data_IF_446965078560
#
_entry.id   IF_446965078560
#
_cell.length_a   1.000
_cell.length_b   1.000
_cell.length_c   1.000
_cell.angle_alpha   90.00
_cell.angle_beta   90.00
_cell.angle_gamma   90.00
#
_symmetry.space_group_name_H-M   'P 1'
#
loop_
_entity.id
_entity.type
_entity.pdbx_description
1 polymer ?
#
# COMPACT_ATOMS: atom_id res chain seq x y z
N UNK A 1 28.03 -6.18 5.24
CA UNK A 1 27.51 -5.90 6.63
C UNK A 1 27.85 -7.32 7.42
N UNK A 2 27.67 -8.67 7.17
CA UNK A 2 29.01 -8.99 7.48
C UNK A 2 30.23 -8.83 7.31
N UNK A 3 30.76 -8.40 6.23
CA UNK A 3 32.20 -8.27 6.46
C UNK A 3 32.37 -7.76 7.43
N UNK A 4 31.83 -6.57 7.69
CA UNK A 4 32.26 -5.35 8.69
C UNK A 4 31.91 -6.21 10.05
N UNK A 5 31.32 -7.08 10.37
CA UNK A 5 30.57 -7.64 11.52
C UNK A 5 32.25 -8.92 11.83
N UNK A 6 32.56 -9.52 11.03
CA UNK A 6 33.22 -10.48 10.75
C UNK A 6 34.45 -9.73 11.38
N UNK A 7 34.98 -8.95 10.53
CA UNK A 7 36.43 -7.99 11.12
C UNK A 7 36.42 -7.79 12.19
N UNK A 8 35.30 -7.06 12.88
CA UNK A 8 35.35 -6.40 14.19
C UNK A 8 35.49 -8.09 15.26
N UNK A 9 34.64 -9.18 15.24
CA UNK A 9 34.91 -10.01 15.76
C UNK A 9 36.27 -10.54 15.82
N UNK A 10 37.12 -10.61 14.86
CA UNK A 10 38.43 -10.80 14.74
C UNK A 10 39.27 -9.80 15.52
N UNK A 11 39.00 -8.90 15.41
CA UNK A 11 39.77 -7.92 16.48
C UNK A 11 39.79 -8.13 17.97
N UNK A 12 37.88 -8.55 17.99
CA UNK A 12 37.78 -8.21 19.76
C UNK A 12 37.93 -8.83 20.04
N UNK A 13 37.74 -10.34 19.52
CA UNK A 13 37.41 -11.84 19.85
C UNK A 13 38.42 -12.87 18.89
N UNK A 14 39.64 -12.57 19.21
CA UNK A 14 41.02 -13.35 18.27
C UNK A 14 40.64 -15.05 18.52
N UNK A 15 40.52 -15.19 19.71
CA UNK A 15 40.27 -16.59 19.79
C UNK A 15 38.99 -16.92 19.94
N UNK A 16 38.84 -17.80 18.47
CA UNK A 16 37.64 -18.68 18.59
C UNK A 16 37.24 -19.58 19.98
N UNK A 17 38.47 -20.38 20.50
CA UNK A 17 38.35 -21.41 21.47
C UNK A 17 37.40 -21.08 22.31
N UNK A 18 37.91 -19.63 23.45
CA UNK A 18 37.39 -18.50 24.35
C UNK A 18 36.28 -18.21 24.39
N UNK A 19 35.23 -17.91 22.95
CA UNK A 19 33.92 -17.43 23.26
C UNK A 19 33.66 -17.63 21.57
N UNK A 20 32.14 -18.54 22.15
CA UNK A 20 31.11 -19.34 21.23
C UNK A 20 30.25 -17.60 20.94
N UNK A 21 30.33 -17.38 19.36
CA UNK A 21 29.56 -16.51 19.11
C UNK A 21 28.18 -17.21 18.48
N UNK A 22 27.19 -16.08 18.72
CA UNK A 22 25.94 -17.03 18.75
C UNK A 22 25.07 -15.07 17.97
N UNK A 23 23.70 -15.23 17.03
CA UNK A 23 23.05 -14.53 17.03
C UNK A 23 21.74 -14.75 16.62
N UNK A 24 20.96 -13.79 17.05
CA UNK A 24 19.33 -14.09 17.00
C UNK A 24 18.45 -13.49 15.62
N UNK A 25 18.96 -14.10 14.13
CA UNK A 25 18.31 -13.58 13.37
C UNK A 25 16.87 -14.00 13.00
N UNK A 26 15.82 -13.33 13.31
CA UNK A 26 14.65 -13.33 12.95
C UNK A 26 14.07 -13.04 11.60
N UNK A 27 13.84 -11.75 11.48
CA UNK A 27 13.50 -10.93 10.00
C UNK A 27 14.15 -11.96 8.65
N UNK A 28 15.59 -12.11 8.95
CA UNK A 28 16.50 -12.49 7.84
C UNK A 28 16.15 -13.66 7.36
N UNK A 29 15.79 -14.57 8.27
CA UNK A 29 14.96 -15.98 7.71
C UNK A 29 13.50 -15.91 7.80
N UNK A 30 12.59 -15.06 7.96
CA UNK A 30 10.97 -15.13 7.92
C UNK A 30 10.53 -14.14 7.17
N UNK A 31 11.40 -13.19 6.49
CA UNK A 31 10.72 -12.23 6.09
C UNK A 31 10.24 -12.61 4.01
N UNK A 32 11.32 -13.61 3.29
CA UNK A 32 11.15 -13.21 2.26
C UNK A 32 10.28 -14.79 1.89
N UNK A 33 10.17 -15.87 2.99
CA UNK A 33 9.40 -16.93 1.96
C UNK A 33 8.25 -17.54 2.35
N UNK A 34 7.50 -15.95 2.84
CA UNK A 34 6.21 -16.36 2.93
C UNK A 34 5.90 -14.65 1.76
N UNK A 35 4.76 -14.83 1.29
CA UNK A 35 3.95 -13.75 0.53
C UNK A 35 2.72 -14.23 1.07
N UNK A 36 1.89 -12.71 0.97
CA UNK A 36 0.27 -12.57 0.82
C UNK A 36 -0.28 -12.47 -0.28
N UNK A 37 -1.11 -13.11 -0.23
CA UNK A 37 -2.47 -12.76 -1.44
C UNK A 37 -3.65 -11.79 -0.79
N UNK A 38 -4.04 -11.28 -1.46
CA UNK A 38 -5.37 -10.17 -0.91
C UNK A 38 -6.05 -10.18 -1.75
N UNK A 39 -7.51 -10.78 -2.06
CA UNK A 39 -8.52 -9.98 -2.78
C UNK A 39 -9.38 -8.98 -2.96
N UNK A 40 -9.62 -8.28 -3.90
CA UNK A 40 -10.22 -7.16 -3.94
C UNK A 40 -11.78 -7.54 -3.97
N UNK A 41 -12.26 -6.80 -2.85
CA UNK A 41 -13.51 -7.58 -2.66
C UNK A 41 -14.93 -5.85 -3.03
N UNK A 42 -14.07 -4.86 -2.83
CA UNK A 42 -15.07 -3.74 -2.99
C UNK A 42 -14.56 -2.79 -4.03
N UNK A 43 -15.12 -1.81 -4.84
CA UNK A 43 -14.12 -0.91 -5.86
C UNK A 43 -15.11 0.29 -5.67
N UNK A 44 -14.86 1.39 -5.58
CA UNK A 44 -15.60 3.02 -5.49
C UNK A 44 -14.55 4.04 -6.49
N UNK A 45 -14.78 4.12 -7.72
CA UNK A 45 -14.57 5.07 -8.61
C UNK A 45 -14.76 6.47 -8.22
N UNK A 46 -13.48 7.29 -7.62
CA UNK A 46 -13.75 9.25 -7.44
C UNK A 46 -13.55 9.90 -8.60
N UNK A 47 -14.36 10.31 -9.40
CA UNK A 47 -14.08 11.42 -10.42
C UNK A 47 -14.35 12.49 -9.61
N UNK A 48 -13.05 13.59 -9.89
CA UNK A 48 -13.15 14.91 -9.31
C UNK A 48 -13.19 15.75 -10.96
N UNK A 49 -13.66 16.25 -11.08
CA UNK A 49 -14.18 17.72 -12.23
C UNK A 49 -13.15 18.26 -11.66
N UNK A 50 -11.50 18.83 -12.04
CA UNK A 50 -10.80 19.63 -11.13
C UNK A 50 -11.11 20.85 -10.69
N UNK A 51 -12.21 21.49 -9.91
CA UNK A 51 -12.26 22.84 -9.51
C UNK A 51 -11.28 23.45 -8.88
N UNK A 52 -11.04 24.85 -9.51
CA UNK A 52 -10.09 25.46 -8.64
C UNK A 52 -9.97 25.78 -7.41
N UNK A 53 -9.24 25.53 -6.43
CA UNK A 53 -9.24 25.95 -5.74
C UNK A 53 -8.43 27.62 -5.39
N UNK A 54 -9.34 28.72 -4.77
CA UNK A 54 -8.73 30.26 -5.09
C UNK A 54 -7.81 30.49 -3.92
N UNK A 55 -6.75 30.99 -4.83
CA UNK A 55 -5.32 31.40 -4.31
C UNK A 55 -5.84 32.22 -3.09
N UNK A 56 -5.73 31.21 -1.63
CA UNK A 56 -5.59 32.68 -0.83
C UNK A 56 -4.76 33.50 -0.73
N UNK A 57 -4.95 34.76 -0.91
CA UNK A 57 -4.17 36.09 -0.89
C UNK A 57 -4.06 36.33 0.53
N UNK A 58 -2.82 36.93 0.75
CA UNK A 58 -2.62 37.33 2.46
C UNK A 58 -3.49 37.29 3.58
N UNK A 59 -3.20 36.99 4.72
CA UNK A 59 -3.64 37.35 6.12
C UNK A 59 -4.28 38.86 6.70
N UNK A 60 -5.88 38.61 6.27
CA UNK A 60 -6.11 39.58 7.45
C UNK A 60 -7.92 39.48 7.75
N UNK A 61 -7.97 39.56 9.28
CA UNK A 61 -8.98 39.85 10.08
C UNK A 61 -9.97 39.17 10.55
N UNK A 62 -10.34 38.72 11.43
CA UNK A 62 -11.65 38.37 12.04
C UNK A 62 -12.20 38.86 12.01
N UNK A 63 -13.92 39.18 11.82
CA UNK A 63 -15.07 39.72 11.95
C UNK A 63 -15.92 38.88 11.30
N UNK A 64 -17.27 38.47 12.49
CA UNK A 64 -18.20 37.81 12.15
C UNK A 64 -19.74 38.96 11.42
N UNK A 65 -20.06 38.54 10.38
CA UNK A 65 -21.92 38.88 10.09
C UNK A 65 -22.20 38.49 8.91
N UNK A 66 -23.47 38.26 9.35
CA UNK A 66 -24.78 37.75 7.64
C UNK A 66 -24.73 38.70 7.13
N UNK A 67 -25.25 38.20 5.26
CA UNK A 67 -25.73 39.18 4.89
C UNK A 67 -26.02 38.17 3.48
N UNK A 68 -26.89 37.78 3.06
CA UNK A 68 -27.73 37.65 2.02
C UNK A 68 -27.96 38.75 0.81
N UNK A 69 -27.24 38.50 -0.38
CA UNK A 69 -27.51 39.42 -1.45
C UNK A 69 -27.37 39.01 -2.50
N UNK A 70 -27.96 38.96 -3.62
CA UNK A 70 -28.21 38.83 -5.23
C UNK A 70 -27.41 39.90 -6.01
N UNK A 71 -27.08 39.23 -7.38
CA UNK A 71 -26.86 40.02 -8.58
C UNK A 71 -25.96 39.49 -9.65
N UNK A 72 -26.69 39.89 -10.86
CA UNK A 72 -26.48 38.95 -12.04
C UNK A 72 -24.85 39.84 -12.57
N UNK A 73 -24.79 39.02 -14.20
CA UNK A 73 -24.02 39.27 -15.35
C UNK A 73 -22.81 39.34 -14.94
N UNK A 74 -22.14 38.59 -16.26
CA UNK A 74 -21.96 38.51 -17.55
C UNK A 74 -21.04 37.81 -18.50
N UNK A 75 -21.23 37.01 -19.43
CA UNK A 75 -20.04 36.86 -20.38
C UNK A 75 -18.71 37.06 -20.59
N UNK A 76 -18.35 35.58 -21.08
CA UNK A 76 -17.59 35.55 -22.42
C UNK A 76 -17.01 34.08 -22.86
N UNK A 77 -17.18 33.50 -24.11
CA UNK A 77 -16.35 32.70 -24.81
C UNK A 77 -15.71 31.30 -24.15
N UNK A 78 -16.32 30.49 -24.82
CA UNK A 78 -15.87 29.03 -24.77
C UNK A 78 -14.34 28.94 -25.78
N UNK A 79 -13.48 28.51 -24.50
CA UNK A 79 -12.17 27.67 -25.28
C UNK A 79 -12.33 25.98 -24.20
N UNK A 80 -12.86 25.28 -24.73
CA UNK A 80 -13.49 23.98 -24.42
C UNK A 80 -11.80 22.96 -24.63
N UNK A 81 -11.12 23.73 -23.98
CA UNK A 81 -9.84 22.91 -23.37
C UNK A 81 -10.44 21.44 -22.90
N UNK A 82 -9.89 19.76 -23.49
CA UNK A 82 -10.33 18.91 -22.43
C UNK A 82 -9.81 18.97 -20.97
N UNK A 83 -10.51 18.93 -20.24
CA UNK A 83 -10.07 18.93 -19.01
C UNK A 83 -10.01 17.62 -18.64
N UNK A 84 -8.41 16.84 -18.21
CA UNK A 84 -8.03 15.54 -17.86
C UNK A 84 -8.84 15.34 -16.39
N UNK A 85 -10.01 14.67 -16.45
CA UNK A 85 -10.23 14.10 -15.01
C UNK A 85 -9.24 13.15 -14.58
N UNK A 86 -9.14 13.90 -13.41
CA UNK A 86 -8.11 12.70 -12.90
C UNK A 86 -9.26 11.95 -11.80
N UNK A 87 -9.37 10.92 -11.98
CA UNK A 87 -9.70 9.61 -11.25
C UNK A 87 -8.90 8.60 -10.53
N UNK A 88 -9.53 8.75 -9.12
CA UNK A 88 -9.06 7.81 -8.28
C UNK A 88 -9.72 7.38 -7.82
N UNK A 89 -9.12 5.10 -7.89
CA UNK A 89 -10.13 4.19 -7.44
C UNK A 89 -9.78 3.91 -5.91
N UNK A 90 -11.07 3.70 -5.21
CA UNK A 90 -10.34 3.11 -3.97
C UNK A 90 -11.00 1.76 -3.99
N UNK A 91 -10.03 0.99 -3.57
CA UNK A 91 -10.01 -0.46 -3.87
C UNK A 91 -9.84 -1.04 -2.18
N UNK A 92 -10.55 -2.13 -1.60
CA UNK A 92 -10.98 -2.75 -0.24
C UNK A 92 -10.69 -4.06 -0.57
N UNK A 93 -9.62 -4.68 0.38
CA UNK A 93 -9.07 -5.48 0.41
C UNK A 93 -9.52 -6.43 1.48
N UNK A 94 -9.76 -7.45 1.66
CA UNK A 94 -9.81 -8.39 2.54
C UNK A 94 -8.95 -9.05 3.62
N UNK A 95 -8.30 -7.98 3.55
CA UNK A 95 -7.15 -8.19 4.98
C UNK A 95 -6.55 -6.51 4.99
N UNK A 96 -5.93 -6.20 6.09
CA UNK A 96 -5.77 -4.87 6.53
C UNK A 96 -5.23 -4.33 7.90
N UNK A 97 -4.75 -3.31 8.08
CA UNK A 97 -3.32 -2.90 8.88
C UNK A 97 -3.85 -3.45 10.51
N UNK A 98 -5.32 -4.19 10.71
CA UNK A 98 -5.44 -5.10 11.88
C UNK A 98 -5.42 -6.41 11.41
N UNK A 99 -4.63 -6.96 10.50
CA UNK A 99 -4.21 -8.10 10.53
C UNK A 99 -3.10 -7.94 9.74
N UNK A 100 -2.64 -8.25 8.64
CA UNK A 100 -1.36 -9.05 8.26
C UNK A 100 -0.55 -7.54 7.80
N UNK A 101 -1.12 -6.26 7.07
CA UNK A 101 -0.56 -5.42 7.13
C UNK A 101 -0.09 -4.29 8.22
N UNK A 102 -0.09 -4.97 9.67
CA UNK A 102 -0.15 -4.50 10.61
C UNK A 102 1.31 -4.10 10.96
N UNK A 103 2.27 -4.68 10.05
CA UNK A 103 3.43 -4.20 10.00
C UNK A 103 4.16 -2.41 9.29
N UNK A 104 3.24 -1.95 8.74
CA UNK A 104 3.35 -0.98 8.04
C UNK A 104 3.16 -0.06 9.74
N UNK A 105 2.35 -0.06 10.86
CA UNK A 105 2.55 0.50 12.14
C UNK A 105 3.52 0.23 12.58
N UNK A 106 3.81 -1.11 13.11
CA UNK A 106 4.60 -1.39 14.36
C UNK A 106 6.06 -1.66 14.03
N UNK A 107 6.20 -1.71 12.34
CA UNK A 107 7.31 -2.51 12.08
C UNK A 107 8.03 -1.46 10.74
N UNK A 108 7.41 -0.60 10.78
CA UNK A 108 7.50 0.75 9.80
C UNK A 108 8.27 -0.38 8.01
N UNK A 109 7.25 -1.38 8.00
CA UNK A 109 7.91 -2.11 6.91
C UNK A 109 6.94 -1.13 5.61
N UNK A 110 7.84 -1.03 4.06
CA UNK A 110 7.14 -0.78 3.27
C UNK A 110 6.61 -2.07 2.67
N UNK A 111 5.33 -1.79 2.13
CA UNK A 111 4.51 -3.21 0.99
C UNK A 111 4.61 -2.45 -0.30
N UNK A 112 4.45 -3.43 -1.21
CA UNK A 112 4.55 -2.63 -2.58
C UNK A 112 4.10 -4.15 -3.32
N UNK A 113 2.40 -4.02 -3.71
CA UNK A 113 1.07 -4.56 -4.49
C UNK A 113 1.52 -4.86 -6.05
N UNK A 114 1.43 -6.38 -6.11
CA UNK A 114 1.56 -6.48 -7.37
C UNK A 114 0.28 -7.73 -7.99
N UNK A 115 -0.31 -6.99 -8.98
CA UNK A 115 -1.47 -7.74 -9.88
C UNK A 115 -0.93 -9.22 -9.84
N UNK A 116 -1.83 -10.20 -9.04
CA UNK A 116 -1.57 -11.23 -9.45
C UNK A 116 -2.85 -11.82 -11.16
N UNK A 117 -2.09 -12.09 -12.34
CA UNK A 117 -2.99 -12.10 -13.24
C UNK A 117 -2.50 -13.98 -13.91
N UNK A 118 -3.84 -14.23 -14.53
CA UNK A 118 -3.37 -15.84 -14.99
C UNK A 118 -2.40 -15.42 -16.04
N UNK A 119 -1.90 -16.39 -16.18
CA UNK A 119 -0.87 -16.33 -17.50
C UNK A 119 -1.37 -16.62 -18.81
N UNK A 120 -2.70 -16.20 -19.38
CA UNK A 120 -3.38 -16.19 -20.28
C UNK A 120 -4.07 -15.03 -20.34
N UNK A 121 -4.21 -13.63 -19.19
CA UNK A 121 -4.80 -12.31 -19.19
C UNK A 121 -3.62 -11.51 -18.82
N UNK A 122 -2.77 -11.39 -19.77
CA UNK A 122 -1.80 -9.99 -20.05
C UNK A 122 -3.01 -9.20 -20.14
N UNK A 123 -3.72 -8.04 -19.32
CA UNK A 123 -4.31 -6.95 -19.86
C UNK A 123 -3.53 -5.91 -20.47
N UNK A 124 -3.77 -6.00 -21.35
CA UNK A 124 -2.31 -5.40 -22.52
C UNK A 124 -2.08 -3.88 -22.13
N UNK A 125 -0.91 -4.17 -22.45
CA UNK A 125 -0.38 -2.57 -21.20
C UNK A 125 -0.65 -1.76 -23.01
N UNK A 126 -1.74 -0.88 -22.48
CA UNK A 126 -2.00 -0.30 -23.77
C UNK A 126 -2.30 0.95 -22.85
N UNK A 127 -1.29 2.23 -22.93
CA UNK A 127 -1.46 3.32 -23.30
C UNK A 127 -3.11 4.15 -22.31
N UNK A 128 -3.03 3.95 -21.22
CA UNK A 128 -3.95 4.12 -20.55
C UNK A 128 -3.05 4.67 -19.26
N UNK A 129 -3.18 6.17 -18.91
CA UNK A 129 -2.56 6.85 -17.72
C UNK A 129 -3.29 5.74 -16.36
N UNK A 130 -1.97 5.35 -15.74
CA UNK A 130 -2.49 4.29 -14.63
C UNK A 130 -3.96 5.04 -13.66
N UNK A 131 -4.71 4.64 -13.69
CA UNK A 131 -5.85 5.46 -12.53
C UNK A 131 -4.77 5.34 -10.79
N UNK A 132 -4.94 6.57 -10.39
CA UNK A 132 -4.24 6.33 -9.14
C UNK A 132 -5.58 5.39 -8.09
N UNK A 133 -5.15 4.44 -7.38
CA UNK A 133 -5.69 3.68 -6.24
C UNK A 133 -5.25 4.03 -4.81
N UNK A 134 -6.45 4.08 -3.84
CA UNK A 134 -5.93 3.93 -2.60
C UNK A 134 -6.34 2.80 -2.22
N UNK A 135 -5.76 1.86 -1.38
CA UNK A 135 -5.83 0.33 -0.66
C UNK A 135 -5.90 0.44 1.02
N UNK A 136 -7.84 -0.30 0.98
CA UNK A 136 -7.82 0.42 1.97
C UNK A 136 -8.19 -1.17 2.47
N UNK A 137 -8.25 -1.56 4.21
CA UNK A 137 -8.48 -3.00 4.48
C UNK A 137 -9.86 -3.01 4.71
N UNK A 138 -10.30 -4.08 5.38
CA UNK A 138 -11.61 -4.75 5.24
C UNK A 138 -12.71 -3.84 6.76
N UNK A 139 -11.89 -3.05 7.58
CA UNK A 139 -12.29 -2.49 8.52
C UNK A 139 -13.06 -1.60 8.25
N UNK A 140 -14.02 -1.06 8.98
CA UNK A 140 -14.67 0.55 9.26
C UNK A 140 -13.85 1.38 9.86
N UNK A 141 -12.34 1.26 10.55
CA UNK A 141 -11.65 2.35 10.58
C UNK A 141 -10.80 3.07 9.43
N UNK A 142 -11.19 4.34 9.77
CA UNK A 142 -10.03 4.77 8.28
C UNK A 142 -8.85 4.86 8.62
N UNK A 143 -8.17 4.78 9.94
CA UNK A 143 -7.06 3.94 10.08
C UNK A 143 -6.20 3.40 9.55
N UNK A 144 -7.50 2.22 8.84
CA UNK A 144 -6.99 0.76 7.72
C UNK A 144 -7.09 1.00 6.41
N UNK A 145 -5.98 1.94 6.39
CA UNK A 145 -5.51 2.17 5.01
C UNK A 145 -4.05 1.72 4.65
N UNK A 146 -4.15 1.14 3.48
CA UNK A 146 -2.21 0.03 3.54
C UNK A 146 -2.10 1.35 2.41
N UNK A 147 -2.44 1.83 1.42
CA UNK A 147 -1.35 2.51 0.42
C UNK A 147 -2.32 4.15 0.44
N UNK A 148 -1.68 5.26 0.56
CA UNK A 148 -2.56 6.61 -0.14
C UNK A 148 -2.00 6.80 -1.27
N UNK A 149 -2.25 6.35 -2.18
CA UNK A 149 -1.64 6.28 -3.63
C UNK A 149 -0.80 5.62 -4.67
N UNK A 150 -1.64 4.80 -5.30
CA UNK A 150 -0.59 3.51 -5.88
C UNK A 150 -0.68 3.78 -7.31
N UNK A 151 0.26 4.35 -7.91
CA UNK A 151 0.10 4.34 -10.14
C UNK A 151 0.70 3.87 -10.37
N UNK A 152 1.30 2.43 -9.93
CA UNK A 152 1.84 1.66 -11.07
C UNK A 152 1.10 0.44 -11.14
N UNK A 153 -0.06 0.29 -10.61
CA UNK A 153 -1.08 -0.78 -10.76
C UNK A 153 -1.52 -0.35 -12.31
N UNK A 154 -2.31 -1.31 -12.84
CA UNK A 154 -3.19 -1.19 -13.82
C UNK A 154 -4.74 -0.89 -13.35
N UNK A 155 -5.58 -0.78 -14.38
CA UNK A 155 -6.94 -0.87 -13.91
C UNK A 155 -7.51 -2.59 -13.02
N UNK A 156 -7.62 -2.16 -12.13
CA UNK A 156 -8.14 -3.31 -10.94
C UNK A 156 -9.51 -3.26 -10.84
N UNK A 157 -10.06 -4.52 -10.79
CA UNK A 157 -11.84 -5.05 -10.38
C UNK A 157 -11.32 -5.70 -9.54
N UNK A 158 -13.25 -6.01 -8.91
CA UNK A 158 -14.08 -6.55 -7.86
C UNK A 158 -13.67 -7.96 -8.39
N UNK A 159 -12.91 -8.99 -7.20
CA UNK A 159 -12.12 -10.02 -7.59
C UNK A 159 -11.18 -10.28 -8.12
N UNK A 160 -10.23 -9.36 -8.45
CA UNK A 160 -8.36 -9.64 -8.73
C UNK A 160 -8.30 -9.43 -7.30
N UNK A 161 -7.15 -10.30 -7.69
CA UNK A 161 -5.90 -10.61 -6.16
C UNK A 161 -4.51 -9.52 -6.51
N UNK A 162 -4.31 -9.35 -5.78
CA UNK A 162 -3.13 -8.22 -4.96
C UNK A 162 -2.22 -9.42 -4.48
N UNK A 163 -0.16 -9.97 -5.34
CA UNK A 163 0.10 -10.36 -4.37
C UNK A 163 0.81 -9.33 -3.81
N UNK A 164 1.50 -9.73 -2.62
CA UNK A 164 2.30 -8.85 -1.51
C UNK A 164 3.72 -9.83 -1.11
N UNK A 165 4.78 -9.57 -1.68
CA UNK A 165 5.97 -10.16 -1.22
C UNK A 165 6.49 -9.88 0.12
N UNK A 166 7.71 -10.43 0.26
CA UNK A 166 8.06 -10.63 1.94
C UNK A 166 7.13 -10.15 3.25
N UNK A 167 6.29 -11.10 3.12
CA UNK A 167 4.70 -10.56 4.29
C UNK A 167 5.39 -11.69 5.44
N UNK A 168 6.48 -12.52 5.63
CA UNK A 168 6.90 -13.19 6.30
C UNK A 168 6.87 -12.75 8.18
N UNK A 169 7.55 -11.85 7.94
CA UNK A 169 8.46 -11.16 9.87
C UNK A 169 7.57 -9.88 9.63
N UNK A 170 6.77 -10.29 11.00
CA UNK A 170 6.31 -9.16 11.68
C UNK A 170 4.86 -8.72 11.27
N UNK A 171 4.22 -9.80 10.67
CA UNK A 171 3.02 -9.65 9.50
C UNK A 171 1.88 -10.72 10.60
N UNK A 172 1.52 -11.37 10.68
CA UNK A 172 0.62 -12.49 11.42
C UNK A 172 0.60 -12.55 12.36
N UNK A 173 2.08 -12.56 12.79
CA UNK A 173 2.69 -12.66 14.26
C UNK A 173 1.92 -11.74 15.20
N UNK A 174 1.70 -10.26 14.73
CA UNK A 174 0.79 -9.43 15.62
C UNK A 174 -0.73 -9.08 14.90
N UNK A 175 -1.30 -9.96 13.90
CA UNK A 175 -2.23 -9.54 13.33
C UNK A 175 -3.67 -10.06 15.18
N UNK A 176 -4.53 -9.19 14.40
CA UNK A 176 -5.72 -9.25 15.04
C UNK A 176 -6.85 -9.62 14.66
N UNK A 177 -8.04 -10.08 15.33
CA UNK A 177 -9.10 -10.37 14.70
C UNK A 177 -10.48 -9.30 14.61
N UNK A 178 -9.67 -7.99 15.01
CA UNK A 178 -10.48 -6.49 15.14
C UNK A 178 -11.43 -6.39 13.92
N UNK A 179 -12.75 -6.02 14.43
CA UNK A 179 -14.12 -6.49 13.41
C UNK A 179 -14.53 -7.95 13.05
N UNK A 180 -14.38 -8.91 13.73
CA UNK A 180 -14.51 -10.24 13.39
C UNK A 180 -13.67 -10.84 12.28
N UNK A 181 -12.91 -10.06 11.57
CA UNK A 181 -12.30 -10.57 10.07
C UNK A 181 -10.74 -11.79 11.28
N UNK A 182 -10.82 -13.08 10.57
CA UNK A 182 -9.81 -14.20 10.41
C UNK A 182 -8.66 -13.44 9.76
N UNK A 183 -7.83 -14.46 10.59
CA UNK A 183 -6.49 -14.27 9.95
C UNK A 183 -6.53 -14.99 8.46
N UNK A 184 -5.28 -14.23 7.23
CA UNK A 184 -4.97 -15.44 6.18
C UNK A 184 -4.60 -16.92 6.69
N UNK A 185 -5.18 -17.47 5.49
CA UNK A 185 -5.32 -19.03 5.25
C UNK A 185 -3.56 -19.42 4.94
N UNK A 186 -2.65 -20.39 5.45
CA UNK A 186 -1.68 -20.72 4.74
C UNK A 186 -1.43 -21.85 4.46
N UNK A 187 -0.97 -21.22 2.85
CA UNK A 187 -0.33 -22.71 2.48
C UNK A 187 1.11 -23.17 1.90
N UNK A 188 1.65 -23.72 2.33
CA UNK A 188 3.16 -24.14 2.40
C UNK A 188 3.39 -25.12 1.26
N UNK A 189 4.30 -24.61 0.57
CA UNK A 189 4.82 -25.25 -0.93
C UNK A 189 6.27 -25.27 -0.86
N UNK A 190 6.97 -25.53 -1.16
CA UNK A 190 8.37 -26.14 -1.73
C UNK A 190 8.99 -26.49 -3.03
N UNK A 191 9.65 -25.65 -3.21
CA UNK A 191 10.59 -25.21 -4.79
C UNK A 191 11.43 -26.85 -4.46
N UNK A 192 11.32 -27.59 -5.59
CA UNK A 192 12.44 -28.32 -5.22
C UNK A 192 13.26 -27.85 -6.69
N UNK A 193 14.55 -28.03 -6.15
CA UNK A 193 15.95 -27.72 -7.71
C UNK A 193 15.54 -28.60 -8.45
N UNK A 194 15.46 -28.15 -9.37
CA UNK A 194 15.34 -29.04 -11.18
C UNK A 194 16.99 -29.10 -10.82
N UNK A 195 17.48 -30.49 -10.98
CA UNK A 195 19.01 -30.06 -11.10
C UNK A 195 19.06 -30.92 -12.42
N UNK A 196 19.20 -29.30 -13.54
CA UNK A 196 19.68 -30.01 -14.60
C UNK A 196 20.81 -29.70 -15.05
#
# INVERSE_FOLDING_TARGET
>A
MSTVVNSLLDTLFPNPDEVQVIAEPGRYFACSPCALITKIYLKNVVVSAASRLPEVAGSAGISDEDTMDGGSSSTSSDELGERKLSSMTRLYLNDGVYGSFNCILYDHQEVWPEPLHEETEARGTQDAANPTHVLFGPTCDGFDTIMNGVTHLSEMDIGDHLLWRNMGAYTTAAATSFNGFDTPIYWYYRTTATTT
#
